data_IF_384107458274
#
_entry.id   IF_384107458274
#
_cell.length_a   1.000
_cell.length_b   1.000
_cell.length_c   1.000
_cell.angle_alpha   90.00
_cell.angle_beta   90.00
_cell.angle_gamma   90.00
#
_symmetry.space_group_name_H-M   'P 1'
#
loop_
_entity.id
_entity.type
_entity.pdbx_description
1 polymer ?
#
# COMPACT_ATOMS: atom_id res chain seq x y z
N UNK A 1 9.70 1.91 -14.54
CA UNK A 1 10.00 1.10 -15.29
C UNK A 1 7.97 1.06 -16.09
N UNK A 2 8.62 0.64 -17.66
CA UNK A 2 7.08 1.22 -18.40
C UNK A 2 6.21 -0.19 -17.98
N UNK A 3 4.67 0.39 -17.82
CA UNK A 3 3.64 -0.81 -18.32
C UNK A 3 4.18 -2.05 -19.13
N UNK A 4 4.43 -1.76 -20.33
CA UNK A 4 4.97 -2.93 -21.04
C UNK A 4 5.44 -3.91 -19.90
N UNK A 5 6.78 -4.05 -19.29
CA UNK A 5 7.87 -4.41 -19.06
C UNK A 5 6.85 -5.11 -17.59
N UNK A 6 6.44 -4.63 -16.87
CA UNK A 6 5.26 -4.84 -15.85
C UNK A 6 4.72 -6.23 -16.43
N UNK A 7 3.74 -5.94 -17.44
CA UNK A 7 3.04 -6.75 -18.51
C UNK A 7 3.80 -7.96 -19.09
N UNK A 8 5.48 -7.53 -19.52
CA UNK A 8 6.30 -8.54 -19.65
C UNK A 8 6.44 -9.74 -19.11
N UNK A 9 7.10 -9.13 -17.60
CA UNK A 9 6.98 -10.39 -16.44
C UNK A 9 5.65 -10.83 -16.15
N UNK A 10 4.71 -10.05 -16.10
CA UNK A 10 3.19 -10.74 -15.65
C UNK A 10 3.00 -11.90 -16.88
N UNK A 11 3.68 -11.84 -17.97
CA UNK A 11 3.54 -12.98 -19.10
C UNK A 11 4.31 -14.31 -18.58
N UNK A 12 6.06 -13.74 -18.45
CA UNK A 12 6.81 -14.51 -18.08
C UNK A 12 6.46 -15.79 -16.94
N UNK A 13 5.76 -15.15 -15.86
CA UNK A 13 5.54 -15.78 -14.70
C UNK A 13 4.15 -16.68 -15.00
N UNK A 14 3.23 -16.05 -15.53
CA UNK A 14 2.35 -16.99 -16.04
C UNK A 14 2.28 -18.47 -16.97
N UNK A 15 3.54 -18.27 -18.01
CA UNK A 15 4.28 -18.63 -19.00
C UNK A 15 4.93 -20.32 -18.19
N UNK A 16 5.71 -19.41 -16.72
CA UNK A 16 6.46 -20.24 -15.84
C UNK A 16 5.53 -21.07 -15.18
N UNK A 17 4.60 -20.94 -14.56
CA UNK A 17 3.65 -21.34 -13.61
C UNK A 17 2.34 -22.25 -14.69
N UNK A 18 2.60 -22.13 -15.85
CA UNK A 18 1.79 -23.27 -16.76
C UNK A 18 2.30 -24.69 -16.82
N UNK A 19 3.70 -23.80 -16.88
CA UNK A 19 4.97 -25.59 -16.87
C UNK A 19 5.03 -26.03 -15.85
N UNK A 20 5.22 -25.38 -14.40
CA UNK A 20 5.24 -26.08 -13.58
C UNK A 20 3.48 -26.64 -13.09
N UNK A 21 2.40 -26.25 -13.24
CA UNK A 21 1.47 -27.01 -12.85
C UNK A 21 0.74 -28.58 -13.95
N UNK A 22 1.57 -28.24 -14.90
CA UNK A 22 1.85 -29.30 -15.78
C UNK A 22 2.60 -30.49 -15.23
N UNK A 23 3.73 -30.31 -14.37
CA UNK A 23 4.15 -30.89 -13.64
C UNK A 23 4.05 -31.20 -12.57
N UNK A 24 2.79 -31.64 -11.90
CA UNK A 24 2.42 -31.78 -11.21
C UNK A 24 2.46 -31.35 -9.24
N UNK A 25 2.96 -30.23 -9.32
CA UNK A 25 4.04 -29.93 -7.90
C UNK A 25 2.83 -28.62 -7.85
N UNK A 26 1.51 -29.00 -7.17
CA UNK A 26 0.51 -28.22 -7.30
C UNK A 26 0.82 -28.45 -5.62
N UNK A 27 1.16 -27.11 -4.95
CA UNK A 27 0.87 -27.65 -3.25
C UNK A 27 -0.45 -27.00 -3.07
N UNK A 28 -0.60 -27.30 -1.60
CA UNK A 28 -2.49 -27.47 -1.44
C UNK A 28 -2.74 -25.57 -1.44
N UNK A 29 -3.53 -25.21 -2.07
CA UNK A 29 -4.01 -23.96 -2.49
C UNK A 29 -4.63 -23.45 -0.98
N UNK A 30 -4.13 -22.29 -0.43
CA UNK A 30 -4.87 -21.81 1.00
C UNK A 30 -6.52 -21.03 0.52
N UNK A 31 -7.26 -20.42 1.29
CA UNK A 31 -8.58 -19.90 1.29
C UNK A 31 -8.77 -19.13 0.34
N UNK A 32 -9.84 -19.25 -0.57
CA UNK A 32 -10.56 -18.60 -1.23
C UNK A 32 -10.30 -16.76 -1.08
N UNK A 33 -9.58 -15.65 -1.74
CA UNK A 33 -9.24 -14.72 -2.06
C UNK A 33 -10.57 -14.01 -1.35
N UNK A 34 -11.05 -14.48 -1.86
CA UNK A 34 -13.05 -13.60 -1.46
C UNK A 34 -13.55 -13.81 -0.26
N UNK A 35 -13.27 -15.19 0.02
CA UNK A 35 -13.60 -15.41 1.42
C UNK A 35 -12.34 -14.72 2.41
N UNK A 36 -11.35 -14.21 2.16
CA UNK A 36 -10.48 -13.87 3.33
C UNK A 36 -10.74 -12.34 3.16
N UNK A 37 -11.48 -11.77 1.81
CA UNK A 37 -11.39 -10.49 2.15
C UNK A 37 -12.44 -10.03 2.78
N UNK A 38 -13.82 -10.74 2.57
CA UNK A 38 -14.95 -11.14 3.53
C UNK A 38 -14.51 -11.13 4.60
N UNK A 39 -14.01 -11.84 5.38
CA UNK A 39 -13.70 -12.56 6.77
C UNK A 39 -12.39 -10.87 7.52
N UNK A 40 -11.65 -10.19 6.27
CA UNK A 40 -10.68 -9.31 6.86
C UNK A 40 -11.51 -8.48 7.06
N UNK A 41 -12.56 -7.97 6.29
CA UNK A 41 -13.63 -6.81 6.21
C UNK A 41 -14.48 -6.95 7.12
N UNK A 42 -15.06 -7.83 8.03
CA UNK A 42 -15.82 -7.96 8.61
C UNK A 42 -15.14 -7.48 10.02
N UNK A 43 -13.75 -7.30 10.08
CA UNK A 43 -13.22 -7.75 11.33
C UNK A 43 -12.07 -6.09 10.82
N UNK A 44 -12.30 -5.67 10.06
CA UNK A 44 -11.44 -4.34 9.89
C UNK A 44 -13.06 -3.05 10.06
N UNK A 45 -13.69 -3.45 9.23
CA UNK A 45 -15.05 -2.17 9.41
C UNK A 45 -15.90 -2.65 10.57
N UNK A 46 -15.46 -2.46 12.04
CA UNK A 46 -15.99 -2.56 13.14
C UNK A 46 -15.82 -0.99 13.73
N UNK A 47 -16.53 -0.74 14.75
CA UNK A 47 -17.48 0.37 15.59
C UNK A 47 -15.59 1.13 16.03
N UNK A 48 -15.29 -0.67 17.23
CA UNK A 48 -14.10 0.12 17.72
C UNK A 48 -12.64 0.35 16.87
N UNK A 49 -12.81 -0.51 15.53
CA UNK A 49 -11.36 0.12 14.61
C UNK A 49 -11.68 1.74 14.28
N UNK A 50 -13.18 2.09 14.09
CA UNK A 50 -13.50 3.53 13.42
C UNK A 50 -12.86 4.28 14.51
N UNK A 51 -13.34 3.81 15.67
CA UNK A 51 -12.91 4.77 17.48
C UNK A 51 -11.49 4.75 17.36
N UNK A 52 -10.82 3.19 16.93
CA UNK A 52 -9.15 3.44 16.79
C UNK A 52 -8.95 4.62 15.96
N UNK A 53 -9.49 4.81 14.72
CA UNK A 53 -9.13 5.68 13.67
C UNK A 53 -9.28 6.95 13.89
N UNK A 54 -10.27 7.29 14.34
CA UNK A 54 -10.77 8.98 15.12
C UNK A 54 -9.69 9.22 15.83
N UNK A 55 -9.01 8.33 16.73
CA UNK A 55 -8.52 8.31 17.90
C UNK A 55 -7.26 9.02 17.44
N UNK A 56 -6.40 8.17 16.56
CA UNK A 56 -5.28 8.25 15.90
C UNK A 56 -5.41 9.55 14.93
N UNK A 57 -6.51 9.85 14.08
CA UNK A 57 -6.74 11.02 13.48
C UNK A 57 -6.32 12.29 14.26
N UNK A 58 -6.92 12.12 15.91
CA UNK A 58 -7.11 13.68 16.79
C UNK A 58 -5.74 13.54 17.13
N UNK A 59 -5.20 12.47 17.40
CA UNK A 59 -3.78 12.54 18.18
C UNK A 59 -2.95 13.12 16.79
N UNK A 60 -3.57 12.68 15.63
CA UNK A 60 -2.34 13.70 14.47
C UNK A 60 -2.08 14.66 14.19
N UNK A 61 -3.85 15.51 14.32
CA UNK A 61 -4.02 16.57 13.98
C UNK A 61 -3.79 17.50 15.29
N UNK A 62 -3.31 16.96 16.59
CA UNK A 62 -2.73 17.83 17.26
C UNK A 62 -1.18 18.11 17.25
N UNK A 63 -0.50 16.73 16.68
CA UNK A 63 0.68 16.81 16.17
C UNK A 63 0.86 18.01 15.17
N UNK A 64 0.18 18.05 14.00
CA UNK A 64 0.14 18.97 13.15
C UNK A 64 -0.32 20.32 13.24
N UNK A 65 -1.57 20.12 14.64
CA UNK A 65 -1.44 21.44 14.95
C UNK A 65 -0.40 22.29 15.82
N UNK A 66 0.42 21.77 16.30
CA UNK A 66 1.70 22.23 16.76
C UNK A 66 2.87 22.51 16.58
N UNK A 67 2.47 21.90 15.46
CA UNK A 67 3.69 22.46 14.18
C UNK A 67 5.06 21.39 14.28
N UNK A 68 4.65 20.41 15.24
CA UNK A 68 5.85 19.51 15.38
C UNK A 68 5.91 18.45 14.47
N UNK A 69 4.82 18.38 13.43
CA UNK A 69 5.03 17.96 12.13
C UNK A 69 6.45 18.59 10.95
N UNK A 70 6.48 20.18 11.24
CA UNK A 70 7.19 20.55 10.68
C UNK A 70 8.44 20.80 11.25
N UNK A 71 8.71 20.38 12.24
CA UNK A 71 9.79 19.92 12.89
C UNK A 71 10.43 19.11 12.56
N UNK A 72 9.90 17.97 12.55
CA UNK A 72 10.20 16.99 12.60
C UNK A 72 10.41 16.51 11.35
N UNK A 73 9.85 17.10 10.25
CA UNK A 73 9.88 17.88 8.51
C UNK A 73 10.99 18.47 8.37
N UNK A 74 11.64 19.55 9.27
CA UNK A 74 12.90 20.47 9.18
C UNK A 74 14.10 19.31 9.52
N UNK A 75 13.96 18.41 10.94
CA UNK A 75 15.09 17.73 11.14
C UNK A 75 15.38 16.33 10.09
N UNK A 76 14.20 15.77 9.45
CA UNK A 76 14.40 14.99 8.45
C UNK A 76 15.01 15.27 7.13
N UNK A 77 14.64 16.88 6.47
CA UNK A 77 15.36 17.73 5.91
C UNK A 77 16.70 17.65 5.87
N UNK A 78 17.10 18.23 7.09
CA UNK A 78 18.42 18.48 7.27
C UNK A 78 19.34 17.63 7.96
N UNK A 79 18.88 16.65 8.31
CA UNK A 79 19.87 15.42 8.47
C UNK A 79 19.73 14.40 7.83
N UNK A 80 18.53 13.79 7.28
CA UNK A 80 18.51 12.74 6.25
C UNK A 80 18.35 12.81 4.95
N UNK A 81 18.09 14.00 4.12
CA UNK A 81 18.19 14.64 2.80
C UNK A 81 19.83 15.19 2.38
N UNK A 82 20.57 13.76 1.12
CA UNK A 82 21.62 14.45 0.84
C UNK A 82 21.30 13.42 -0.92
N UNK A 83 22.13 13.47 -1.36
CA UNK A 83 22.55 13.05 -3.02
C UNK A 83 22.28 11.90 -3.08
N UNK A 84 22.56 10.99 -1.84
CA UNK A 84 22.73 9.75 -1.86
C UNK A 84 21.04 9.02 -1.31
N UNK A 85 20.66 10.20 -0.50
CA UNK A 85 19.06 9.42 0.34
C UNK A 85 18.26 9.89 -0.94
N UNK A 86 18.33 11.21 -1.22
CA UNK A 86 17.44 11.19 -2.46
C UNK A 86 17.45 9.90 -3.84
N UNK A 87 18.46 9.96 -4.36
CA UNK A 87 18.38 8.45 -4.76
C UNK A 87 18.01 7.55 -4.83
N UNK A 88 18.30 7.03 -3.54
CA UNK A 88 17.23 5.63 -3.29
C UNK A 88 15.93 6.07 -2.92
N UNK A 89 14.88 7.42 -2.48
CA UNK A 89 14.41 7.54 -2.69
C UNK A 89 13.58 7.56 -3.68
N UNK A 90 14.11 8.20 -4.63
CA UNK A 90 13.64 8.05 -6.12
C UNK A 90 13.47 6.55 -6.68
N UNK A 91 14.02 5.58 -6.43
CA UNK A 91 14.05 4.30 -6.82
C UNK A 91 12.95 3.72 -6.07
N UNK A 92 12.78 3.64 -4.66
CA UNK A 92 11.92 3.52 -3.74
C UNK A 92 10.75 4.08 -4.23
N UNK A 93 10.22 5.01 -4.82
CA UNK A 93 9.19 6.03 -5.16
C UNK A 93 9.14 5.33 -6.38
N UNK A 94 9.52 5.01 -7.25
CA UNK A 94 9.24 4.38 -8.80
C UNK A 94 8.19 3.17 -8.43
N UNK A 95 8.98 2.25 -6.76
CA UNK A 95 7.64 1.21 -6.83
C UNK A 95 6.77 1.50 -6.41
N UNK A 96 6.62 2.44 -5.64
CA UNK A 96 5.16 3.12 -4.64
C UNK A 96 4.22 3.70 -5.28
N UNK A 97 4.97 5.04 -6.90
CA UNK A 97 3.95 5.72 -7.27
C UNK A 97 3.22 5.02 -8.59
N UNK A 98 3.61 4.37 -9.30
CA UNK A 98 3.54 4.19 -10.72
C UNK A 98 2.26 2.89 -11.02
N UNK A 99 2.63 2.28 -9.53
CA UNK A 99 1.36 0.56 -9.93
C UNK A 99 0.50 0.30 -8.63
N UNK A 100 0.11 1.36 -7.53
CA UNK A 100 -0.99 0.90 -6.81
C UNK A 100 -1.98 0.30 -7.41
N UNK A 101 -2.12 0.51 -8.99
CA UNK A 101 -3.68 -0.33 -9.00
C UNK A 101 -2.97 -1.86 -10.11
N UNK A 102 -1.62 -1.66 -10.18
CA UNK A 102 -1.05 -3.01 -10.61
C UNK A 102 -0.51 -3.97 -9.21
N UNK A 103 -0.11 -3.53 -8.58
CA UNK A 103 0.25 -4.45 -6.95
C UNK A 103 -0.56 -5.25 -7.01
N UNK A 104 -1.95 -4.89 -6.76
CA UNK A 104 -3.27 -5.59 -6.48
C UNK A 104 -3.31 -6.79 -7.61
N UNK A 105 -2.65 -6.59 -8.53
CA UNK A 105 -3.24 -8.17 -9.59
C UNK A 105 -1.89 -8.82 -9.36
N UNK A 106 -0.42 -8.13 -9.57
CA UNK A 106 0.97 -8.62 -8.92
C UNK A 106 0.46 -9.82 -8.11
N UNK A 107 -0.13 -9.20 -6.62
CA UNK A 107 -0.05 -9.96 -6.10
C UNK A 107 -1.34 -11.09 -5.40
N UNK A 108 -2.09 -11.37 -6.64
CA UNK A 108 -3.41 -12.61 -6.80
C UNK A 108 -2.83 -13.41 -7.84
N UNK A 109 -1.92 -12.33 -8.75
CA UNK A 109 -1.16 -13.65 -9.58
C UNK A 109 0.70 -14.38 -8.90
N UNK A 110 1.20 -13.67 -7.73
CA UNK A 110 1.49 -14.70 -7.03
C UNK A 110 1.09 -15.67 -6.13
N UNK A 111 0.10 -15.22 -5.12
CA UNK A 111 -0.70 -16.64 -5.24
C UNK A 111 -1.88 -18.26 -5.77
N UNK A 112 -1.75 -17.12 -7.24
CA UNK A 112 -2.19 -17.95 -7.94
C UNK A 112 -1.56 -18.78 -9.31
N UNK A 113 -0.01 -18.34 -9.20
CA UNK A 113 1.65 -18.93 -9.68
C UNK A 113 2.01 -20.05 -8.60
N UNK A 114 2.07 -19.59 -7.71
CA UNK A 114 2.92 -19.66 -6.31
C UNK A 114 1.54 -20.34 -5.22
N UNK A 115 0.74 -20.91 -5.04
CA UNK A 115 -0.10 -21.66 -4.35
C UNK A 115 0.81 -21.85 -3.30
N UNK A 116 0.13 -21.88 -1.87
CA UNK A 116 0.38 -23.00 -1.01
C UNK A 116 2.40 -22.49 -0.59
N UNK A 117 2.63 -21.52 -1.33
CA UNK A 117 4.66 -21.44 -0.85
C UNK A 117 4.30 -20.07 0.05
N UNK A 118 5.23 -19.48 0.84
CA UNK A 118 5.43 -18.39 1.59
C UNK A 118 5.55 -16.74 0.52
N UNK A 119 5.98 -17.28 -0.80
CA UNK A 119 5.56 -15.83 -1.47
C UNK A 119 3.87 -16.22 -1.81
N UNK A 120 3.37 -17.09 -2.61
CA UNK A 120 2.23 -16.68 -2.44
C UNK A 120 1.47 -16.89 -1.35
N UNK A 121 1.57 -17.00 0.11
CA UNK A 121 0.95 -16.83 0.73
C UNK A 121 0.50 -15.03 0.79
N UNK A 122 2.09 -14.77 0.86
CA UNK A 122 2.39 -12.94 1.73
C UNK A 122 1.44 -12.77 0.04
N UNK A 123 1.92 -12.81 -0.91
CA UNK A 123 0.87 -12.17 -2.26
C UNK A 123 -0.51 -12.16 -1.71
N UNK A 124 -1.23 -13.34 -1.79
CA UNK A 124 -2.75 -13.27 -0.90
C UNK A 124 -3.06 -12.40 0.19
N UNK A 125 -2.13 -12.15 1.31
CA UNK A 125 -2.03 -11.23 2.38
C UNK A 125 -2.04 -9.81 2.02
N UNK A 126 -0.59 -9.39 1.12
CA UNK A 126 -1.09 -7.92 0.73
C UNK A 126 -2.40 -7.65 -0.36
N UNK A 127 -2.66 -8.72 -1.05
CA UNK A 127 -3.87 -8.91 -2.11
C UNK A 127 -5.37 -8.13 -1.16
N UNK A 128 -4.99 -8.79 0.28
CA UNK A 128 -6.41 -8.62 0.46
C UNK A 128 -6.49 -7.62 1.84
N UNK A 129 -5.35 -6.68 2.39
CA UNK A 129 -4.94 -5.78 3.06
C UNK A 129 -4.96 -4.96 2.03
N UNK A 130 -4.62 -4.90 0.58
CA UNK A 130 -4.93 -3.80 -0.34
C UNK A 130 -6.17 -3.35 -0.75
N UNK A 131 -7.10 -4.70 -1.17
CA UNK A 131 -8.91 -4.77 -1.22
C UNK A 131 -9.45 -4.20 -0.12
N UNK A 132 -9.24 -4.66 0.93
CA UNK A 132 -10.08 -4.04 2.22
C UNK A 132 -9.26 -3.09 3.00
N UNK A 133 -8.70 -2.01 2.81
CA UNK A 133 -7.86 -1.31 3.25
C UNK A 133 -8.04 -0.21 2.29
N UNK A 134 -8.00 -0.21 1.19
CA UNK A 134 -7.28 1.20 0.25
C UNK A 134 -8.75 1.82 0.45
N UNK A 135 -10.53 1.23 0.40
CA UNK A 135 -11.06 1.72 0.12
C UNK A 135 -11.61 3.08 1.40
N UNK A 136 -11.22 2.12 2.51
CA UNK A 136 -10.98 2.89 3.93
C UNK A 136 -9.92 4.13 3.76
N UNK A 137 -8.50 3.86 3.01
CA UNK A 137 -7.79 5.32 2.92
C UNK A 137 -8.30 5.86 1.88
N UNK A 138 -8.85 5.56 1.24
CA UNK A 138 -9.44 6.72 0.26
C UNK A 138 -10.74 7.68 0.85
N UNK A 139 -11.41 6.94 1.52
CA UNK A 139 -12.61 7.66 2.07
C UNK A 139 -12.02 8.43 3.10
N UNK A 140 -11.32 8.07 4.31
CA UNK A 140 -10.76 8.59 5.04
C UNK A 140 -9.82 10.45 4.92
N UNK A 141 -9.07 9.80 3.68
CA UNK A 141 -8.25 10.93 2.48
C UNK A 141 -9.28 11.87 2.13
N UNK A 142 -10.60 11.64 1.64
CA UNK A 142 -11.17 12.51 1.02
C UNK A 142 -12.32 13.29 2.39
N UNK A 143 -12.49 12.46 3.34
CA UNK A 143 -13.19 13.31 4.24
C UNK A 143 -12.15 14.32 5.15
N UNK A 144 -11.26 13.72 5.16
CA UNK A 144 -10.35 14.77 5.88
C UNK A 144 -9.95 16.20 5.18
N UNK A 145 -9.68 15.67 3.56
CA UNK A 145 -9.49 16.89 2.55
C UNK A 145 -7.98 17.47 3.07
N UNK A 146 -7.18 15.99 3.31
CA UNK A 146 -5.76 16.14 3.35
C UNK A 146 -4.93 17.04 2.05
N UNK A 147 -4.51 18.33 2.16
CA UNK A 147 -3.95 19.08 1.27
C UNK A 147 -2.42 18.82 0.92
N UNK A 148 -1.76 18.81 -0.06
CA UNK A 148 -0.66 18.23 -0.44
C UNK A 148 0.41 19.60 0.27
N UNK A 149 1.82 19.69 0.33
CA UNK A 149 2.38 20.49 1.01
C UNK A 149 3.00 21.86 -0.57
N UNK A 150 2.37 20.94 -1.55
CA UNK A 150 2.88 21.79 -2.86
C UNK A 150 1.60 22.78 -3.18
N UNK A 151 0.62 22.39 -2.22
CA UNK A 151 -1.11 23.66 -2.37
C UNK A 151 -0.60 24.61 -1.62
N UNK A 152 0.11 26.02 -2.44
CA UNK A 152 0.21 27.36 -2.54
C UNK A 152 -1.00 27.47 -1.28
N UNK A 153 -0.38 28.13 -0.27
CA UNK A 153 -1.24 28.79 1.06
C UNK A 153 -0.70 30.35 1.43
N UNK A 154 -1.36 31.18 1.96
CA UNK A 154 -0.89 32.50 1.73
C UNK A 154 -0.49 32.93 3.50
N UNK A 155 -1.04 31.67 4.45
CA UNK A 155 -1.21 31.71 5.75
C UNK A 155 -1.58 30.73 6.54
N UNK A 156 -1.15 30.12 7.25
CA UNK A 156 -1.51 28.36 8.46
C UNK A 156 -0.46 27.46 7.98
N UNK A 157 -1.16 26.49 8.74
CA UNK A 157 0.13 25.29 8.98
C UNK A 157 -0.04 24.38 8.07
N UNK A 158 1.36 24.10 7.15
CA UNK A 158 1.55 23.52 5.92
C UNK A 158 0.86 22.34 5.06
N UNK A 159 0.47 21.59 6.80
CA UNK A 159 -0.58 20.47 6.57
C UNK A 159 -2.11 21.13 6.95
N UNK A 160 -3.40 20.57 6.28
CA UNK A 160 -4.64 19.92 7.31
C UNK A 160 -5.07 18.86 7.35
N UNK A 161 -5.11 18.66 8.74
CA UNK A 161 -5.82 17.31 8.84
C UNK A 161 -7.20 17.24 8.03
#
# INVERSE_FOLDING_TARGET
>A
MSVALSLAILLLVTLLVDGMRKRGQSPARGPDPIDQITATGRRLYTRRNFIKLLGATAGASVITYSGLDEALHELHRDQVRGTGSNRIAHVAKGFGETEITAFPLIYILADWALPGTAVGRWGRQCFTATATGLPVLWSWQRALGASRPSDDKEWGPRYRP
#
